data_IF_752546147354
#
_entry.id   IF_752546147354
#
_cell.length_a   1.000
_cell.length_b   1.000
_cell.length_c   1.000
_cell.angle_alpha   90.00
_cell.angle_beta   90.00
_cell.angle_gamma   90.00
#
_symmetry.space_group_name_H-M   'P 1'
#
loop_
_entity.id
_entity.type
_entity.pdbx_description
1 polymer ?
#
# COMPACT_ATOMS: atom_id res chain seq x y z
N UNK A 1 -36.90 3.09 26.18
CA UNK A 1 -36.46 3.87 24.90
C UNK A 1 -34.83 3.95 25.18
N UNK A 2 -34.84 5.23 26.21
CA UNK A 2 -33.20 5.97 26.28
C UNK A 2 -32.15 4.50 26.87
N UNK A 3 -32.51 3.68 27.92
CA UNK A 3 -31.55 2.48 28.21
C UNK A 3 -31.29 1.40 27.03
N UNK A 4 -32.21 1.57 26.05
CA UNK A 4 -32.11 0.59 25.10
C UNK A 4 -31.12 1.12 23.88
N UNK A 5 -31.32 2.50 23.08
CA UNK A 5 -30.49 3.10 22.86
C UNK A 5 -29.12 3.54 23.13
N UNK A 6 -29.28 3.60 24.77
CA UNK A 6 -27.40 3.98 25.38
C UNK A 6 -26.40 2.72 24.91
N UNK A 7 -27.35 1.91 25.31
CA UNK A 7 -26.65 0.51 25.54
C UNK A 7 -26.33 -0.31 23.42
N UNK A 8 -27.23 0.64 22.40
CA UNK A 8 -27.39 0.11 21.73
C UNK A 8 -25.89 1.16 20.83
N UNK A 9 -25.48 1.90 21.44
CA UNK A 9 -24.29 3.16 21.18
C UNK A 9 -23.05 2.68 21.89
N UNK A 10 -23.50 2.00 23.02
CA UNK A 10 -22.21 1.36 23.64
C UNK A 10 -21.59 0.33 22.94
N UNK A 11 -22.39 -0.53 22.70
CA UNK A 11 -21.77 -1.95 21.92
C UNK A 11 -21.01 -1.70 20.62
N UNK A 12 -22.12 -0.36 19.71
CA UNK A 12 -21.34 0.03 18.63
C UNK A 12 -19.60 0.60 18.69
N UNK A 13 -19.66 1.80 19.92
CA UNK A 13 -18.59 2.05 19.60
C UNK A 13 -17.61 1.01 20.33
N UNK A 14 -17.35 -0.05 21.27
CA UNK A 14 -16.81 -1.06 21.65
C UNK A 14 -16.58 -1.91 20.25
N UNK A 15 -17.60 -1.88 19.37
CA UNK A 15 -16.97 -3.01 17.99
C UNK A 15 -15.90 -1.59 17.13
N UNK A 16 -16.44 -0.82 16.81
CA UNK A 16 -15.34 0.17 16.31
C UNK A 16 -14.18 -0.03 17.41
N UNK A 17 -14.08 -0.03 18.04
CA UNK A 17 -12.43 0.42 19.10
C UNK A 17 -12.03 -1.15 18.88
N UNK A 18 -12.82 -2.33 18.47
CA UNK A 18 -12.10 -3.51 18.26
C UNK A 18 -11.37 -3.52 17.09
N UNK A 19 -12.35 -2.90 15.85
CA UNK A 19 -12.04 -3.07 14.48
C UNK A 19 -11.02 -2.05 14.13
N UNK A 20 -10.95 -1.08 14.88
CA UNK A 20 -9.24 0.20 15.42
C UNK A 20 -8.13 -1.13 15.23
N UNK A 21 -8.48 -1.82 16.70
CA UNK A 21 -7.35 -1.87 17.42
C UNK A 21 -7.01 -3.37 16.16
N UNK A 22 -7.38 -4.13 15.64
CA UNK A 22 -7.24 -5.06 14.71
C UNK A 22 -6.82 -4.48 13.50
N UNK A 23 -7.41 -3.16 12.93
CA UNK A 23 -6.84 -2.76 11.61
C UNK A 23 -4.92 -2.72 12.03
N UNK A 24 -5.03 -1.94 13.60
CA UNK A 24 -3.61 -1.28 13.87
C UNK A 24 -2.64 -2.50 13.99
N UNK A 25 -2.99 -3.49 14.55
CA UNK A 25 -2.15 -4.52 14.78
C UNK A 25 -1.67 -5.65 13.63
N UNK A 26 -2.67 -5.74 12.61
CA UNK A 26 -2.65 -5.96 11.38
C UNK A 26 -1.15 -5.51 10.89
N UNK A 27 -1.57 -4.01 10.56
CA UNK A 27 -0.63 -3.30 9.92
C UNK A 27 0.87 -3.31 10.58
N UNK A 28 0.92 -3.51 12.03
CA UNK A 28 2.52 -3.81 12.71
C UNK A 28 2.79 -4.80 12.33
N UNK A 29 1.68 -5.98 12.02
CA UNK A 29 2.33 -7.04 11.90
C UNK A 29 3.00 -7.12 10.19
N UNK A 30 2.50 -6.73 9.60
CA UNK A 30 2.67 -6.12 8.37
C UNK A 30 3.81 -5.58 8.00
N UNK A 31 4.14 -4.48 8.98
CA UNK A 31 5.50 -3.84 9.15
C UNK A 31 6.55 -4.39 9.76
N UNK A 32 6.07 -5.32 10.42
CA UNK A 32 6.96 -6.33 11.01
C UNK A 32 7.96 -7.02 10.07
N UNK A 33 7.34 -7.70 8.87
CA UNK A 33 7.82 -8.57 7.81
C UNK A 33 8.96 -7.55 7.12
N UNK A 34 9.38 -6.31 6.84
CA UNK A 34 10.11 -5.86 6.23
C UNK A 34 11.18 -6.13 6.02
N UNK A 35 11.42 -6.39 7.02
CA UNK A 35 13.59 -6.80 7.22
C UNK A 35 13.52 -8.29 6.65
N UNK A 36 12.60 -8.80 6.66
CA UNK A 36 12.60 -9.93 5.39
C UNK A 36 12.85 -9.88 4.08
N UNK A 37 12.82 -9.15 3.80
CA UNK A 37 12.81 -8.41 2.40
C UNK A 37 14.40 -9.20 2.12
N UNK A 38 15.76 -9.32 2.78
CA UNK A 38 17.05 -9.50 2.61
C UNK A 38 17.08 -10.77 2.60
N UNK A 39 16.23 -11.42 3.14
CA UNK A 39 15.94 -13.00 2.96
C UNK A 39 15.09 -13.68 2.51
N UNK A 40 14.82 -13.31 1.19
CA UNK A 40 13.58 -13.64 -0.29
C UNK A 40 12.45 -13.68 0.16
N UNK A 41 11.70 -13.05 1.34
CA UNK A 41 10.57 -12.57 1.59
C UNK A 41 9.75 -11.74 0.83
N UNK A 42 8.61 -12.21 -0.12
CA UNK A 42 7.68 -11.82 -0.73
C UNK A 42 5.98 -11.66 -0.11
N UNK A 43 5.78 -9.95 -0.52
CA UNK A 43 4.59 -9.75 0.62
C UNK A 43 3.12 -10.38 -0.17
N UNK A 44 3.62 -11.33 -1.51
CA UNK A 44 2.72 -12.08 -2.11
C UNK A 44 1.99 -13.63 -1.20
N UNK A 45 3.26 -13.95 -0.30
CA UNK A 45 3.08 -15.02 0.83
C UNK A 45 2.08 -15.11 1.89
N UNK A 46 1.17 -12.94 1.76
CA UNK A 46 0.39 -13.35 2.87
C UNK A 46 -0.96 -13.62 2.38
N UNK A 47 -1.07 -13.45 0.72
CA UNK A 47 -2.50 -13.47 0.25
C UNK A 47 -2.04 -15.51 -0.08
N UNK A 48 -1.20 -16.03 -0.18
CA UNK A 48 -1.22 -17.34 0.43
C UNK A 48 -1.62 -17.58 1.77
N UNK A 49 -1.10 -17.17 2.39
CA UNK A 49 -1.40 -17.77 4.38
C UNK A 49 -2.82 -17.65 4.58
N UNK A 50 -3.32 -16.23 3.64
CA UNK A 50 -4.86 -15.94 4.23
C UNK A 50 -5.32 -16.80 3.52
N UNK A 51 -5.48 -17.23 2.04
CA UNK A 51 -6.23 -18.35 2.28
C UNK A 51 -6.12 -19.69 2.57
N UNK A 52 -4.67 -20.05 3.06
CA UNK A 52 -4.86 -21.16 4.10
C UNK A 52 -5.53 -21.28 5.36
N UNK A 53 -5.59 -19.56 6.24
CA UNK A 53 -6.09 -19.48 6.98
C UNK A 53 -7.42 -19.60 7.25
N UNK A 54 -8.35 -19.10 5.85
CA UNK A 54 -9.59 -19.21 5.86
C UNK A 54 -9.74 -20.49 5.62
N UNK A 55 -9.41 -21.68 5.25
CA UNK A 55 -9.42 -23.05 4.92
C UNK A 55 -9.22 -23.49 6.48
N UNK A 56 -8.24 -23.60 6.99
CA UNK A 56 -8.30 -24.07 8.32
C UNK A 56 -8.99 -23.42 9.20
N UNK A 57 -9.92 -22.22 9.12
CA UNK A 57 -10.70 -21.76 10.19
C UNK A 57 -11.93 -22.37 9.71
N UNK A 58 -12.25 -22.49 8.13
CA UNK A 58 -14.17 -22.78 8.29
C UNK A 58 -13.46 -24.02 8.24
N UNK A 59 -12.57 -25.15 8.33
CA UNK A 59 -12.73 -26.29 8.71
C UNK A 59 -12.44 -26.51 10.25
N UNK A 60 -12.05 -25.84 10.80
CA UNK A 60 -12.34 -26.23 12.26
C UNK A 60 -13.88 -25.91 12.81
N UNK A 61 -14.61 -24.81 12.28
CA UNK A 61 -15.40 -24.28 12.69
C UNK A 61 -17.01 -25.13 11.86
N UNK A 62 -16.43 -26.51 11.74
CA UNK A 62 -17.33 -27.66 11.32
C UNK A 62 -17.31 -28.38 12.40
N UNK A 63 -16.87 -28.09 13.55
CA UNK A 63 -17.62 -28.84 14.68
C UNK A 63 -18.72 -28.00 15.32
N UNK A 64 -18.82 -26.98 14.68
CA UNK A 64 -20.33 -26.03 15.33
C UNK A 64 -21.20 -25.61 14.20
N UNK A 65 -20.58 -25.32 13.49
CA UNK A 65 -21.53 -24.94 11.80
C UNK A 65 -20.88 -25.57 10.98
N UNK A 66 -21.93 -24.96 9.43
CA UNK A 66 -21.95 -25.98 8.60
C UNK A 66 -21.08 -25.12 7.59
N UNK A 67 -20.02 -25.69 6.51
CA UNK A 67 -19.22 -24.69 5.98
C UNK A 67 -19.42 -23.56 5.25
N UNK A 68 -21.03 -23.93 4.02
CA UNK A 68 -21.66 -23.35 3.50
C UNK A 68 -22.22 -22.21 4.79
N UNK A 69 -22.27 -22.18 5.61
CA UNK A 69 -22.64 -21.05 6.41
C UNK A 69 -21.80 -19.92 6.84
N UNK A 70 -20.31 -20.61 7.07
CA UNK A 70 -19.44 -19.54 7.75
C UNK A 70 -18.08 -19.17 6.58
N UNK A 71 -17.52 -20.08 5.47
CA UNK A 71 -17.15 -20.40 4.67
C UNK A 71 -17.13 -18.39 3.62
N UNK A 72 -17.88 -17.66 3.90
CA UNK A 72 -18.42 -16.05 3.65
C UNK A 72 -17.46 -15.41 4.75
N UNK A 73 -18.06 -15.62 5.93
CA UNK A 73 -17.12 -15.22 6.34
C UNK A 73 -16.21 -14.91 7.22
N UNK A 74 -15.92 -16.65 7.46
CA UNK A 74 -14.30 -16.30 7.15
C UNK A 74 -13.36 -15.70 6.36
N UNK A 75 -14.05 -15.96 4.87
CA UNK A 75 -13.42 -15.37 3.60
C UNK A 75 -13.15 -13.65 3.93
N UNK A 76 -14.50 -13.04 4.85
CA UNK A 76 -14.60 -12.11 4.42
C UNK A 76 -13.19 -11.02 5.91
N UNK A 77 -13.34 -11.93 6.73
CA UNK A 77 -12.41 -11.48 8.18
C UNK A 77 -10.78 -11.49 7.42
N UNK A 78 -10.49 -13.41 7.22
CA UNK A 78 -9.42 -13.04 6.38
C UNK A 78 -8.92 -11.91 5.54
N UNK A 79 -9.77 -11.80 4.51
CA UNK A 79 -9.16 -10.69 3.59
C UNK A 79 -9.32 -9.25 3.92
N UNK A 80 -10.20 -9.01 4.83
CA UNK A 80 -9.85 -7.97 5.60
C UNK A 80 -8.82 -7.71 6.54
N UNK A 81 -8.46 -8.98 7.32
CA UNK A 81 -7.11 -8.77 8.45
C UNK A 81 -5.63 -8.31 7.26
N UNK A 82 -5.73 -9.59 6.94
CA UNK A 82 -4.46 -9.60 5.08
C UNK A 82 -4.34 -8.64 4.56
N UNK A 83 -5.19 -7.94 4.05
CA UNK A 83 -5.25 -6.65 3.11
C UNK A 83 -4.66 -5.27 4.20
N UNK A 84 -5.14 -5.52 5.65
CA UNK A 84 -4.32 -4.55 6.25
C UNK A 84 -2.85 -4.31 6.72
N UNK A 85 -2.83 -6.05 7.10
CA UNK A 85 -1.36 -6.66 6.73
C UNK A 85 -0.25 -6.24 5.56
N UNK A 86 -1.00 -6.52 4.50
CA UNK A 86 -0.06 -5.81 3.31
C UNK A 86 -0.10 -4.54 3.11
N UNK A 87 -0.96 -3.57 3.61
CA UNK A 87 -1.12 -2.12 3.71
C UNK A 87 0.29 -1.75 4.53
N UNK A 88 0.41 -2.33 5.77
CA UNK A 88 1.07 -2.42 6.67
C UNK A 88 2.36 -2.13 6.23
N UNK A 89 2.74 -3.76 6.20
CA UNK A 89 3.80 -4.17 5.03
C UNK A 89 4.70 -2.68 3.51
N UNK A 90 3.50 -2.62 3.09
CA UNK A 90 4.17 -1.85 1.81
C UNK A 90 3.83 -0.18 2.35
N UNK A 91 3.54 -0.03 3.65
CA UNK A 91 3.67 1.46 4.25
C UNK A 91 4.90 1.74 4.99
N UNK A 92 5.33 0.48 5.67
CA UNK A 92 6.84 0.27 7.06
C UNK A 92 7.83 0.81 5.46
N UNK A 93 7.33 -0.18 4.53
CA UNK A 93 8.78 -0.21 2.93
C UNK A 93 8.61 1.48 2.73
N UNK A 94 7.63 2.10 1.97
CA UNK A 94 7.66 3.57 1.88
C UNK A 94 8.32 4.61 2.82
N UNK A 95 8.41 4.10 4.54
CA UNK A 95 8.74 4.92 5.44
C UNK A 95 9.88 4.66 5.49
N UNK A 96 11.07 3.55 5.14
CA UNK A 96 12.37 3.28 5.17
C UNK A 96 12.76 3.83 4.01
N UNK A 97 12.60 4.16 2.97
CA UNK A 97 12.70 4.56 2.01
C UNK A 97 13.48 6.46 2.12
N UNK A 98 12.30 6.95 2.80
CA UNK A 98 12.33 8.12 3.31
C UNK A 98 13.08 8.73 4.76
N UNK A 99 13.63 7.30 5.31
CA UNK A 99 14.33 7.76 6.43
C UNK A 99 16.16 7.80 5.64
N UNK A 100 15.91 6.49 4.98
CA UNK A 100 17.27 6.01 3.77
C UNK A 100 17.81 7.80 2.93
N UNK A 101 17.07 8.33 2.93
CA UNK A 101 17.05 9.68 2.06
C UNK A 101 17.10 10.72 2.76
N UNK A 102 17.04 11.20 4.20
CA UNK A 102 17.10 11.81 4.94
C UNK A 102 18.64 11.97 5.28
N UNK A 103 19.62 11.47 5.38
CA UNK A 103 20.72 11.55 6.02
C UNK A 103 21.55 12.66 4.43
N UNK A 104 20.91 11.96 3.32
CA UNK A 104 21.86 12.22 2.16
C UNK A 104 21.15 14.23 2.02
N UNK A 105 20.75 14.49 2.21
CA UNK A 105 19.73 15.66 2.03
C UNK A 105 20.51 16.75 3.12
N UNK A 106 21.67 16.39 4.63
CA UNK A 106 22.02 17.61 5.44
C UNK A 106 23.09 18.47 4.55
N UNK A 107 22.22 20.02 3.90
CA UNK A 107 23.41 20.49 3.99
C UNK A 107 24.73 20.73 4.29
N UNK A 108 25.66 20.00 3.50
CA UNK A 108 26.68 20.59 3.97
C UNK A 108 26.82 22.31 4.81
N UNK A 109 27.27 21.98 6.32
CA UNK A 109 27.40 23.41 6.82
C UNK A 109 28.87 24.12 6.38
N UNK A 110 29.09 24.73 5.77
CA UNK A 110 30.34 25.69 5.07
C UNK A 110 30.04 26.45 6.48
N UNK A 111 31.60 26.39 6.98
CA UNK A 111 32.00 26.90 8.29
C UNK A 111 33.15 28.05 7.21
N UNK A 112 32.33 29.00 7.05
CA UNK A 112 33.40 29.88 6.48
C UNK A 112 33.23 31.19 7.24
N UNK A 113 34.70 30.89 8.28
CA UNK A 113 35.18 32.11 9.42
C UNK A 113 35.53 32.90 8.24
N UNK A 114 35.13 34.25 8.92
CA UNK A 114 35.63 35.63 8.97
C UNK A 114 35.73 36.25 7.69
N UNK A 115 35.39 37.59 6.81
CA UNK A 115 36.15 38.76 6.77
C UNK A 115 35.47 39.27 5.55
N UNK A 116 34.81 40.36 5.59
CA UNK A 116 34.47 41.60 4.81
C UNK A 116 33.82 41.83 3.75
N UNK A 117 32.67 42.64 3.78
CA UNK A 117 32.00 43.30 2.72
C UNK A 117 31.89 43.09 1.18
N UNK A 118 31.50 42.76 0.59
CA UNK A 118 30.72 43.52 -0.39
C UNK A 118 29.79 43.17 -1.09
N UNK A 119 29.14 44.88 -1.52
CA UNK A 119 27.97 44.80 -3.04
C UNK A 119 27.37 43.70 -3.77
N UNK A 120 26.49 43.70 -4.24
CA UNK A 120 25.97 43.52 -5.45
C UNK A 120 25.51 42.14 -6.07
N UNK A 121 24.30 41.98 -6.66
CA UNK A 121 24.10 40.86 -7.30
C UNK A 121 22.98 39.92 -7.40
N UNK A 122 21.58 40.19 -7.61
CA UNK A 122 20.29 40.04 -8.25
C UNK A 122 20.69 39.03 -8.73
N UNK A 123 20.86 37.74 -8.87
CA UNK A 123 20.43 36.91 -9.90
C UNK A 123 19.13 35.79 -10.27
N UNK A 124 18.22 36.06 -10.70
CA UNK A 124 16.87 35.25 -10.80
C UNK A 124 17.11 33.58 -10.84
N UNK A 125 16.19 32.60 -10.82
CA UNK A 125 15.72 31.70 -11.47
C UNK A 125 16.16 31.18 -12.47
N UNK A 126 16.21 29.69 -12.24
CA UNK A 126 15.50 28.91 -12.84
C UNK A 126 14.98 27.18 -12.89
N UNK A 127 14.21 27.29 -12.89
CA UNK A 127 13.40 25.73 -12.84
C UNK A 127 13.75 24.87 -14.64
N UNK A 128 13.72 23.92 -15.06
CA UNK A 128 13.14 23.25 -15.83
C UNK A 128 12.24 22.85 -16.32
N UNK A 129 11.05 22.84 -17.36
CA UNK A 129 10.24 22.24 -17.83
C UNK A 129 10.20 21.64 -19.00
N UNK A 130 9.83 20.81 -19.89
CA UNK A 130 9.80 20.40 -20.98
C UNK A 130 9.56 20.46 -22.09
N UNK A 131 9.93 20.15 -23.26
CA UNK A 131 10.00 20.44 -24.45
C UNK A 131 8.79 19.48 -25.04
N UNK A 132 7.78 20.27 -25.74
CA UNK A 132 6.68 19.79 -27.16
C UNK A 132 7.52 21.21 -27.96
N UNK A 133 7.57 20.93 -29.23
CA UNK A 133 6.72 20.45 -30.28
C UNK A 133 7.46 20.31 -31.60
N UNK A 134 7.04 19.73 -32.73
CA UNK A 134 6.76 19.87 -34.24
C UNK A 134 5.94 19.00 -35.14
N UNK A 135 4.49 19.39 -34.85
CA UNK A 135 3.93 18.34 -36.29
C UNK A 135 4.33 19.10 -37.56
N UNK A 136 4.11 18.39 -38.53
CA UNK A 136 3.98 18.28 -40.25
C UNK A 136 3.21 17.44 -40.82
N UNK A 137 2.85 17.83 -41.64
CA UNK A 137 1.36 16.98 -42.30
C UNK A 137 1.22 16.96 -43.47
N UNK A 138 0.46 15.00 -43.83
CA UNK A 138 -0.33 13.98 -44.33
C UNK A 138 0.37 13.72 -45.58
N UNK A 139 -0.73 13.08 -46.65
CA UNK A 139 -1.70 11.96 -46.24
C UNK A 139 -1.84 10.69 -47.08
N UNK A 140 -2.82 9.83 -46.48
CA UNK A 140 -3.16 8.75 -46.50
C UNK A 140 -2.65 7.23 -47.22
N UNK A 141 -2.64 5.83 -46.86
CA UNK A 141 -3.69 5.04 -47.40
C UNK A 141 -4.18 3.80 -46.46
N UNK A 142 -5.03 2.85 -46.43
CA UNK A 142 -5.82 2.33 -46.16
C UNK A 142 -4.54 0.95 -46.15
N UNK A 143 -4.71 0.01 -45.07
CA UNK A 143 -5.35 -1.44 -44.75
C UNK A 143 -5.18 -1.93 -43.59
N UNK A 144 -5.94 -2.22 -42.96
CA UNK A 144 -6.34 -3.07 -41.87
C UNK A 144 -5.69 -4.56 -41.89
N UNK A 145 -4.83 -4.44 -41.11
CA UNK A 145 -3.63 -5.78 -41.08
C UNK A 145 -4.48 -6.62 -39.70
N UNK A 146 -5.93 -7.42 -39.43
CA UNK A 146 -6.02 -7.74 -38.25
C UNK A 146 -5.66 -9.13 -38.32
N UNK A 147 -4.80 -9.70 -37.81
CA UNK A 147 -4.12 -10.89 -37.30
C UNK A 147 -5.11 -12.02 -37.07
N UNK A 148 -5.44 -12.91 -38.06
CA UNK A 148 -6.06 -14.00 -37.54
C UNK A 148 -5.68 -15.16 -37.05
N UNK A 149 -6.26 -15.68 -35.79
CA UNK A 149 -5.81 -16.99 -35.10
C UNK A 149 -5.65 -17.87 -36.36
N UNK A 150 -4.74 -19.33 -35.61
CA UNK A 150 -4.16 -20.38 -36.40
C UNK A 150 -5.37 -21.07 -36.52
N UNK A 151 -5.53 -21.99 -37.81
CA UNK A 151 -6.67 -23.43 -37.90
C UNK A 151 -5.86 -24.24 -37.59
N UNK A 152 -6.10 -25.04 -36.58
CA UNK A 152 -6.08 -26.27 -36.14
C UNK A 152 -6.73 -27.45 -37.40
N UNK A 153 -5.79 -28.72 -37.87
CA UNK A 153 -6.29 -29.14 -38.59
C UNK A 153 -6.86 -30.60 -38.06
#
# INVERSE_FOLDING_TARGET
AERIIRRATEKKEDFKTFMDNLTRLSEEFGASHVPYRSFGFKPDFFACTADAVTTECTFLDQATHTPSETAGSWSTLSAFVFSAVRDGYYTELRRQRKSSNAFRNRPSVDVSSDGSVVDGGSRKSASPTPDEISESSGPKESTANYLLPPQVY
#
